data_IF_016546953756
#
_entry.id   IF_016546953756
#
_cell.length_a   1.000
_cell.length_b   1.000
_cell.length_c   1.000
_cell.angle_alpha   90.00
_cell.angle_beta   90.00
_cell.angle_gamma   90.00
#
_symmetry.space_group_name_H-M   'P 1'
#
loop_
_entity.id
_entity.type
_entity.pdbx_description
1 polymer ?
#
# COMPACT_ATOMS: atom_id res chain seq x y z
N UNK A 1 -45.35 75.14 5.72
CA UNK A 1 -44.84 74.08 5.21
C UNK A 1 -43.52 74.33 5.53
N UNK A 2 -42.88 73.51 5.89
CA UNK A 2 -40.88 73.52 6.26
C UNK A 2 -40.70 72.09 5.82
N UNK A 3 -40.47 71.99 4.73
CA UNK A 3 -39.44 70.09 4.05
C UNK A 3 -38.64 69.98 5.04
N UNK A 4 -38.31 68.99 5.46
CA UNK A 4 -36.84 68.28 6.52
C UNK A 4 -36.01 67.96 5.61
N UNK A 5 -34.88 68.42 5.54
CA UNK A 5 -33.53 68.20 4.66
C UNK A 5 -33.45 66.29 4.49
N UNK A 6 -33.25 66.23 3.25
CA UNK A 6 -32.55 65.16 3.32
C UNK A 6 -31.34 64.32 3.51
N UNK A 7 -31.62 63.45 4.71
CA UNK A 7 -29.98 62.35 4.51
C UNK A 7 -29.85 61.76 3.72
N UNK A 8 -29.09 62.44 3.24
CA UNK A 8 -27.75 61.80 2.32
C UNK A 8 -26.79 60.73 2.84
N UNK A 9 -27.03 59.69 2.91
CA UNK A 9 -26.20 58.66 3.34
C UNK A 9 -25.32 58.39 2.85
N UNK A 10 -24.52 59.23 2.62
CA UNK A 10 -22.62 59.08 2.10
C UNK A 10 -22.41 58.12 3.13
N UNK A 11 -22.65 56.72 2.55
CA UNK A 11 -22.14 55.43 2.73
C UNK A 11 -20.40 55.98 1.98
N UNK A 12 -19.85 56.22 3.09
CA UNK A 12 -18.23 56.52 2.38
C UNK A 12 -17.91 55.22 2.82
N UNK A 13 -17.11 54.65 1.75
CA UNK A 13 -16.78 53.06 1.70
C UNK A 13 -15.03 53.66 2.09
N UNK A 14 -15.22 52.78 3.15
CA UNK A 14 -13.59 53.30 4.03
C UNK A 14 -12.74 51.94 3.59
N UNK A 15 -11.88 52.21 2.05
CA UNK A 15 -11.16 51.61 1.28
C UNK A 15 -10.35 50.65 1.67
N UNK A 16 -9.85 51.29 3.34
CA UNK A 16 -8.97 50.58 4.27
C UNK A 16 -9.76 49.06 4.77
N UNK A 17 -10.98 48.43 4.80
CA UNK A 17 -11.37 47.34 5.56
C UNK A 17 -11.89 46.67 3.78
N UNK A 18 -11.90 47.20 2.75
CA UNK A 18 -12.27 46.42 2.03
C UNK A 18 -10.79 45.49 1.63
N UNK A 19 -9.82 46.29 1.59
CA UNK A 19 -8.19 46.01 0.89
C UNK A 19 -8.16 44.63 2.14
N UNK A 20 -8.29 44.84 3.30
CA UNK A 20 -7.80 43.91 4.65
C UNK A 20 -8.28 42.69 4.29
N UNK A 21 -9.81 42.72 3.85
CA UNK A 21 -10.71 41.72 3.38
C UNK A 21 -10.36 41.08 2.61
N UNK A 22 -9.50 41.59 1.31
CA UNK A 22 -9.23 41.00 0.01
C UNK A 22 -7.97 40.23 0.25
N UNK A 23 -7.12 40.80 1.36
CA UNK A 23 -5.96 40.19 1.78
C UNK A 23 -6.11 38.82 2.48
N UNK A 24 -6.90 38.82 3.35
CA UNK A 24 -7.53 37.72 4.33
C UNK A 24 -8.13 36.55 3.64
N UNK A 25 -8.86 36.75 2.41
CA UNK A 25 -9.45 35.80 1.58
C UNK A 25 -8.56 35.17 0.25
N UNK A 26 -7.28 35.91 -0.07
CA UNK A 26 -6.31 35.24 -0.68
C UNK A 26 -5.24 34.66 0.57
N UNK A 27 -5.20 35.23 1.51
CA UNK A 27 -4.67 34.12 2.44
C UNK A 27 -4.90 32.52 2.58
N UNK A 28 -6.30 32.67 2.82
CA UNK A 28 -7.55 31.23 3.34
C UNK A 28 -6.92 30.46 1.45
N UNK A 29 -7.03 31.46 0.98
CA UNK A 29 -7.20 30.46 -0.65
C UNK A 29 -5.45 30.24 -0.73
N UNK A 30 -4.98 30.63 -0.05
CA UNK A 30 -3.39 30.13 -0.58
C UNK A 30 -2.71 28.69 0.38
N UNK A 31 -3.82 29.17 1.89
CA UNK A 31 -3.33 27.78 2.77
C UNK A 31 -4.40 26.35 2.19
N UNK A 32 -5.46 27.24 1.45
CA UNK A 32 -6.09 26.08 1.02
C UNK A 32 -5.20 24.85 0.13
N UNK A 33 -4.41 25.90 -0.92
CA UNK A 33 -3.78 25.35 -2.03
C UNK A 33 -2.99 24.16 -1.16
N UNK A 34 -2.15 25.11 -0.44
CA UNK A 34 -1.00 24.27 0.48
C UNK A 34 -1.68 23.04 0.96
N UNK A 35 -2.79 22.90 1.11
CA UNK A 35 -3.30 21.47 2.03
C UNK A 35 -3.65 20.58 1.24
N UNK A 36 -3.99 21.30 -0.14
CA UNK A 36 -3.94 20.23 -1.09
C UNK A 36 -2.99 19.48 -1.48
N UNK A 37 -1.91 21.05 -1.44
CA UNK A 37 -0.31 20.08 -2.55
C UNK A 37 0.27 18.90 -1.38
N UNK A 38 -0.44 19.41 0.41
CA UNK A 38 0.33 17.96 0.98
C UNK A 38 -0.32 16.78 1.19
N UNK A 39 -1.66 17.22 1.07
CA UNK A 39 -2.83 15.78 0.69
C UNK A 39 -2.78 15.00 -0.58
N UNK A 40 -1.90 15.72 -1.67
CA UNK A 40 -1.41 14.84 -2.77
C UNK A 40 0.13 14.28 -2.67
N UNK A 41 0.58 15.29 -2.01
CA UNK A 41 2.22 14.48 -1.81
C UNK A 41 1.73 13.14 -0.36
N UNK A 42 1.13 13.31 0.42
CA UNK A 42 0.43 11.82 1.56
C UNK A 42 -0.02 10.75 0.81
N UNK A 43 -0.87 11.19 -0.67
CA UNK A 43 -1.44 10.12 -0.64
C UNK A 43 -0.18 9.78 -2.31
N UNK A 44 0.84 10.16 -2.69
CA UNK A 44 1.90 9.56 -3.37
C UNK A 44 2.68 9.12 -3.05
N UNK A 45 2.98 9.80 -1.43
CA UNK A 45 3.69 8.60 -0.19
C UNK A 45 3.02 7.66 0.06
N UNK A 46 1.75 7.44 0.56
CA UNK A 46 1.24 5.99 0.61
C UNK A 46 1.36 5.10 -0.28
N UNK A 47 1.10 5.45 -1.41
CA UNK A 47 1.06 4.73 -2.82
C UNK A 47 2.43 3.96 -2.62
N UNK A 48 3.90 4.43 -2.56
CA UNK A 48 4.95 4.57 -2.90
C UNK A 48 5.24 3.37 -1.82
N UNK A 49 4.79 3.75 -0.63
CA UNK A 49 5.09 2.93 0.72
C UNK A 49 4.35 1.45 0.11
N UNK A 50 2.83 1.54 -0.33
CA UNK A 50 2.29 0.34 -0.74
C UNK A 50 3.55 -0.56 -1.70
N UNK A 51 3.94 -0.12 -2.42
CA UNK A 51 5.12 -0.64 -3.63
C UNK A 51 5.68 -1.48 -2.94
N UNK A 52 6.56 -0.56 -1.90
CA UNK A 52 8.02 -1.10 -1.24
C UNK A 52 7.37 -2.30 -0.26
N UNK A 53 6.37 -2.32 0.16
CA UNK A 53 5.60 -3.59 1.36
C UNK A 53 5.35 -4.52 0.30
N UNK A 54 5.33 -4.49 -0.65
CA UNK A 54 4.39 -5.28 -1.96
C UNK A 54 6.18 -5.96 -2.24
N UNK A 55 6.87 -5.31 -2.45
CA UNK A 55 8.32 -5.81 -2.67
C UNK A 55 9.07 -6.47 -1.50
N UNK A 56 9.06 -5.47 -0.45
CA UNK A 56 9.51 -6.46 0.63
C UNK A 56 9.20 -7.67 1.29
N UNK A 57 7.73 -8.36 1.04
CA UNK A 57 7.05 -9.10 1.05
C UNK A 57 7.35 -10.42 -0.09
N UNK A 58 7.40 -9.90 -1.28
CA UNK A 58 8.02 -10.56 -2.29
C UNK A 58 9.64 -10.63 -2.15
N UNK A 59 10.18 -10.32 -1.77
CA UNK A 59 11.80 -10.65 -1.40
C UNK A 59 11.82 -11.60 -0.06
N UNK A 60 10.96 -11.32 0.95
CA UNK A 60 10.95 -11.85 1.74
C UNK A 60 11.07 -13.52 1.86
N UNK A 61 9.53 -13.95 0.75
CA UNK A 61 8.99 -14.91 0.18
C UNK A 61 10.12 -15.18 -0.25
N UNK A 62 10.93 -14.72 -1.49
CA UNK A 62 12.10 -15.28 -2.22
C UNK A 62 13.23 -15.85 -1.53
N UNK A 63 13.55 -15.21 -0.42
CA UNK A 63 14.62 -15.94 0.79
C UNK A 63 14.63 -16.83 0.93
N UNK A 64 13.05 -17.09 1.75
CA UNK A 64 12.98 -18.19 2.54
C UNK A 64 12.09 -19.49 1.90
N UNK A 65 11.79 -19.38 0.40
CA UNK A 65 11.14 -20.28 -0.53
C UNK A 65 11.70 -21.31 -0.55
N UNK A 66 13.27 -21.11 -0.85
CA UNK A 66 13.58 -22.60 -1.23
C UNK A 66 13.97 -23.70 -0.44
N UNK A 67 14.89 -23.08 1.10
CA UNK A 67 14.84 -24.10 2.15
C UNK A 67 13.57 -24.13 2.80
N UNK A 68 12.58 -23.56 2.63
CA UNK A 68 11.02 -23.93 3.11
C UNK A 68 10.34 -25.09 2.20
N UNK A 69 10.99 -25.21 0.38
CA UNK A 69 10.46 -26.35 -0.20
C UNK A 69 11.59 -27.61 -0.04
N UNK A 70 12.26 -27.38 0.41
CA UNK A 70 13.44 -28.64 0.88
C UNK A 70 12.56 -28.98 1.79
N UNK A 71 12.87 -28.15 3.42
CA UNK A 71 11.78 -28.85 4.56
C UNK A 71 10.42 -29.36 4.09
N UNK A 72 9.69 -29.32 3.42
CA UNK A 72 8.42 -29.49 3.19
C UNK A 72 8.52 -30.78 2.13
N UNK A 73 9.66 -31.06 1.44
CA UNK A 73 9.66 -32.11 0.30
C UNK A 73 10.04 -33.28 1.30
N UNK A 74 11.24 -32.88 2.73
CA UNK A 74 11.97 -33.62 3.48
C UNK A 74 10.86 -34.34 4.34
N UNK A 75 9.96 -33.32 4.94
CA UNK A 75 8.66 -33.71 5.44
C UNK A 75 7.85 -35.05 5.54
N UNK A 76 7.29 -34.35 3.73
CA UNK A 76 6.43 -35.32 2.94
C UNK A 76 7.30 -36.72 2.94
N UNK A 77 8.42 -36.98 2.50
CA UNK A 77 9.27 -37.73 2.53
C UNK A 77 9.27 -39.24 3.98
N UNK A 78 9.37 -38.09 4.84
CA UNK A 78 9.11 -39.02 6.37
C UNK A 78 8.05 -39.36 6.10
N UNK A 79 6.52 -38.78 6.12
CA UNK A 79 5.40 -38.99 6.15
C UNK A 79 5.10 -40.48 5.20
N UNK A 80 5.84 -40.85 4.30
CA UNK A 80 5.87 -41.08 3.30
C UNK A 80 6.32 -42.70 3.61
N UNK A 81 7.56 -42.33 4.39
CA UNK A 81 8.55 -43.23 5.00
C UNK A 81 7.41 -43.95 6.33
N UNK A 82 6.59 -43.14 7.01
CA UNK A 82 5.67 -43.70 7.85
C UNK A 82 4.50 -44.38 7.74
N UNK A 83 3.89 -43.95 6.35
CA UNK A 83 3.06 -44.94 5.83
C UNK A 83 3.17 -46.28 4.73
N UNK A 84 4.25 -46.31 4.72
CA UNK A 84 4.95 -47.41 4.13
C UNK A 84 5.36 -48.13 5.53
N UNK A 85 5.58 -48.15 6.65
CA UNK A 85 5.40 -48.66 8.01
C UNK A 85 3.97 -49.08 8.38
N UNK A 86 3.13 -48.60 8.19
CA UNK A 86 1.92 -48.68 8.31
C UNK A 86 1.54 -49.69 7.27
N UNK A 87 1.94 -50.10 6.42
CA UNK A 87 1.53 -51.26 5.30
C UNK A 87 0.59 -50.36 4.29
N UNK A 88 0.52 -48.93 4.52
CA UNK A 88 -0.12 -48.04 2.64
C UNK A 88 0.35 -48.23 2.23
N UNK A 89 1.25 -48.67 0.86
CA UNK A 89 2.08 -48.31 -0.17
C UNK A 89 1.59 -47.49 -1.46
N UNK A 90 0.11 -47.46 -1.13
CA UNK A 90 -0.70 -46.52 -2.50
C UNK A 90 -0.28 -44.95 -1.91
N UNK A 91 -0.40 -44.87 -0.43
CA UNK A 91 -0.39 -43.61 -0.18
C UNK A 91 0.52 -42.92 0.28
N UNK A 92 1.72 -44.29 -0.14
CA UNK A 92 3.34 -43.82 0.40
C UNK A 92 3.70 -43.07 -0.59
N UNK A 93 3.28 -43.68 -1.76
CA UNK A 93 4.18 -43.28 -3.27
C UNK A 93 3.26 -41.99 -3.31
N UNK A 94 2.31 -41.69 -2.96
CA UNK A 94 1.62 -40.41 -3.20
C UNK A 94 2.86 -39.63 -2.60
N UNK A 95 2.91 -39.50 -1.43
CA UNK A 95 3.62 -38.80 -0.82
C UNK A 95 5.21 -38.46 -1.04
N UNK A 96 5.87 -39.42 -1.94
CA UNK A 96 6.92 -39.25 -2.78
C UNK A 96 6.80 -38.76 -3.68
N UNK A 97 5.65 -38.64 -4.83
CA UNK A 97 5.81 -38.18 -5.39
C UNK A 97 5.12 -36.58 -5.04
N UNK A 98 4.74 -35.99 -4.21
CA UNK A 98 4.52 -34.60 -3.72
C UNK A 98 6.05 -34.11 -3.14
N UNK A 99 6.60 -34.92 -2.71
CA UNK A 99 8.37 -34.89 -1.74
C UNK A 99 9.18 -34.70 -3.14
N UNK A 100 9.35 -35.05 -4.10
CA UNK A 100 9.84 -34.84 -5.32
C UNK A 100 9.53 -33.82 -6.05
N UNK A 101 8.34 -33.06 -5.96
CA UNK A 101 7.79 -32.46 -6.23
C UNK A 101 8.23 -31.17 -5.96
N UNK A 102 8.33 -30.98 -4.62
CA UNK A 102 8.78 -29.94 -3.90
C UNK A 102 10.19 -29.75 -3.89
N UNK A 103 10.74 -30.69 -3.91
CA UNK A 103 12.44 -31.11 -4.67
C UNK A 103 12.64 -30.07 -5.81
N UNK A 104 12.41 -30.73 -6.78
CA UNK A 104 12.17 -30.10 -8.10
C UNK A 104 11.71 -28.97 -8.27
N UNK A 105 10.82 -28.19 -7.44
CA UNK A 105 10.48 -26.91 -7.51
C UNK A 105 11.48 -25.72 -7.10
N UNK A 106 12.38 -26.52 -5.83
CA UNK A 106 13.47 -25.71 -5.13
C UNK A 106 14.52 -25.69 -6.22
N UNK A 107 15.11 -26.52 -6.26
CA UNK A 107 15.86 -26.90 -7.35
C UNK A 107 16.00 -26.24 -8.99
N UNK A 108 14.38 -26.09 -9.26
CA UNK A 108 14.33 -25.58 -10.72
C UNK A 108 15.22 -24.11 -10.82
N UNK A 109 16.06 -24.16 -11.95
CA UNK A 109 16.54 -23.07 -12.42
C UNK A 109 15.57 -22.04 -12.81
N UNK A 110 15.35 -20.88 -12.20
CA UNK A 110 14.36 -20.06 -13.47
C UNK A 110 15.60 -19.45 -14.84
N UNK A 111 15.06 -20.29 -15.77
CA UNK A 111 15.22 -19.67 -17.11
C UNK A 111 15.14 -18.23 -17.38
N UNK A 112 16.57 -17.47 -16.99
CA UNK A 112 16.48 -16.46 -17.45
C UNK A 112 16.44 -15.53 -18.65
N UNK A 113 15.67 -14.57 -18.71
CA UNK A 113 15.05 -13.85 -19.67
C UNK A 113 15.91 -13.35 -20.02
#
# INVERSE_FOLDING_TARGET
MNSLPSNGFNRETNPDFDTMNTTYVEMLDQFEADIDLLRRAARRRRKALRRQTRREAVATLAVYGKPAMVMLGTTLFMTGIAMLMAGQPATAMDMFNLALTAWSGAFSVPSQP
#
